data_IF_872569655490
#
_entry.id   IF_872569655490
#
_cell.length_a   1.000
_cell.length_b   1.000
_cell.length_c   1.000
_cell.angle_alpha   90.00
_cell.angle_beta   90.00
_cell.angle_gamma   90.00
#
_symmetry.space_group_name_H-M   'P 1'
#
loop_
_entity.id
_entity.type
_entity.pdbx_description
1 polymer ?
#
# COMPACT_ATOMS: atom_id res chain seq x y z
N UNK A 1 81.97 8.68 -26.95
CA UNK A 1 81.16 8.33 -27.75
C UNK A 1 80.16 7.38 -26.54
N UNK A 2 79.29 8.36 -25.92
CA UNK A 2 78.37 8.04 -25.09
C UNK A 2 77.18 8.49 -25.29
N UNK A 3 76.15 7.76 -25.48
CA UNK A 3 74.67 7.24 -25.92
C UNK A 3 73.84 7.58 -24.50
N UNK A 4 73.46 8.40 -23.78
CA UNK A 4 72.44 8.36 -22.72
C UNK A 4 71.42 8.06 -23.21
N UNK A 5 70.65 7.04 -22.36
CA UNK A 5 69.14 6.47 -22.79
C UNK A 5 68.52 7.60 -21.77
N UNK A 6 67.09 8.45 -22.63
CA UNK A 6 66.54 8.74 -21.62
C UNK A 6 65.65 8.13 -21.36
N UNK A 7 64.89 7.73 -19.71
CA UNK A 7 63.85 7.21 -19.43
C UNK A 7 62.73 7.95 -19.29
N UNK A 8 61.63 8.14 -19.77
CA UNK A 8 60.53 8.50 -19.97
C UNK A 8 59.73 7.67 -18.93
N UNK A 9 59.64 8.31 -17.86
CA UNK A 9 58.85 7.80 -16.77
C UNK A 9 57.43 8.56 -17.02
N UNK A 10 56.36 7.34 -17.20
CA UNK A 10 55.20 7.14 -18.05
C UNK A 10 54.19 7.46 -16.30
N UNK A 11 54.11 8.38 -16.00
CA UNK A 11 53.01 8.84 -14.65
C UNK A 11 52.12 8.42 -15.09
N UNK A 12 51.54 7.30 -14.68
CA UNK A 12 49.98 7.19 -15.27
C UNK A 12 48.99 7.90 -14.01
N UNK A 13 48.80 8.69 -13.99
CA UNK A 13 47.49 9.29 -13.35
C UNK A 13 46.45 8.45 -13.58
N UNK A 14 46.32 7.47 -12.41
CA UNK A 14 45.16 6.80 -12.04
C UNK A 14 43.95 7.86 -11.35
N UNK A 15 43.29 8.59 -12.75
CA UNK A 15 42.10 9.31 -11.95
C UNK A 15 41.21 8.16 -11.55
N UNK A 16 41.24 8.25 -9.60
CA UNK A 16 39.46 7.70 -9.84
C UNK A 16 38.28 8.30 -10.24
N UNK A 17 37.98 7.63 -10.90
CA UNK A 17 36.83 7.52 -11.67
C UNK A 17 35.37 7.46 -10.17
N UNK A 18 35.22 8.55 -9.63
CA UNK A 18 34.13 8.15 -9.12
C UNK A 18 32.98 7.82 -9.91
N UNK A 19 32.78 7.09 -10.45
CA UNK A 19 31.22 6.61 -10.56
C UNK A 19 30.33 6.96 -9.44
N UNK A 20 29.49 8.60 -9.19
CA UNK A 20 28.51 8.57 -8.98
C UNK A 20 27.88 7.57 -9.01
N UNK A 21 27.66 6.42 -8.03
CA UNK A 21 26.48 5.81 -7.73
C UNK A 21 25.43 6.42 -7.65
N UNK A 22 24.74 7.30 -8.38
CA UNK A 22 23.40 7.63 -8.29
C UNK A 22 22.53 6.71 -8.23
N UNK A 23 22.35 5.87 -7.31
CA UNK A 23 21.43 4.92 -6.86
C UNK A 23 19.96 5.60 -7.51
N UNK A 24 19.28 5.06 -8.25
CA UNK A 24 18.17 6.11 -8.46
C UNK A 24 17.28 5.63 -7.50
N UNK A 25 16.67 6.12 -6.62
CA UNK A 25 15.47 5.93 -5.91
C UNK A 25 14.78 5.40 -5.87
N UNK A 26 14.55 4.20 -7.17
CA UNK A 26 14.28 2.82 -7.31
C UNK A 26 14.71 1.54 -6.25
N UNK A 27 15.86 2.12 -5.87
CA UNK A 27 16.83 1.00 -5.01
C UNK A 27 15.66 -0.08 -3.65
N UNK A 28 14.24 0.81 -3.63
CA UNK A 28 13.58 0.22 -2.87
C UNK A 28 12.05 0.07 -3.50
N UNK A 29 12.02 -0.75 -4.49
CA UNK A 29 10.60 -0.69 -4.96
C UNK A 29 9.39 -1.37 -4.37
N UNK A 30 8.07 -0.70 -4.31
CA UNK A 30 7.14 -1.07 -3.73
C UNK A 30 6.67 -1.80 -4.61
N UNK A 31 5.68 -2.74 -3.60
CA UNK A 31 4.17 -3.51 -4.66
C UNK A 31 3.38 -2.80 -4.85
N UNK A 32 2.33 -2.96 -5.40
CA UNK A 32 1.32 -2.08 -5.83
C UNK A 32 -0.02 -1.95 -4.83
N UNK A 33 0.15 -2.56 -3.38
CA UNK A 33 -0.73 -2.78 -2.23
C UNK A 33 -0.13 -1.12 -1.38
N UNK A 34 -1.76 -0.55 -1.41
CA UNK A 34 -1.74 0.78 -0.25
C UNK A 34 -2.12 0.55 0.67
N UNK A 35 -0.89 0.79 1.77
CA UNK A 35 -1.04 0.59 2.90
C UNK A 35 -1.70 1.38 3.94
N UNK A 36 -2.38 0.59 5.32
CA UNK A 36 -3.18 1.30 5.64
C UNK A 36 -4.80 1.59 5.40
N UNK A 37 -4.68 0.88 4.25
CA UNK A 37 -6.27 1.55 4.21
C UNK A 37 -7.20 0.28 4.52
N UNK A 38 -7.22 -0.42 5.00
CA UNK A 38 -8.11 -1.60 5.37
C UNK A 38 -8.93 -1.51 7.09
N UNK A 39 -8.02 -1.08 8.03
CA UNK A 39 -8.37 -0.49 9.35
C UNK A 39 -8.40 -1.43 10.10
N UNK A 40 -9.64 -0.59 11.70
CA UNK A 40 -9.96 -1.74 12.39
C UNK A 40 -11.07 -2.96 12.08
N UNK A 41 -11.25 -3.36 10.88
CA UNK A 41 -12.13 -4.39 10.57
C UNK A 41 -11.79 -5.48 9.44
N UNK A 42 -10.59 -4.98 9.46
CA UNK A 42 -9.79 -5.74 8.24
C UNK A 42 -10.25 -6.74 8.06
N UNK A 43 -10.94 -7.73 8.95
CA UNK A 43 -11.45 -9.13 8.75
C UNK A 43 -12.58 -9.52 8.40
N UNK A 44 -13.61 -8.16 8.66
CA UNK A 44 -15.11 -8.23 7.97
C UNK A 44 -15.69 -7.73 7.24
N UNK A 45 -16.19 -8.63 6.16
CA UNK A 45 -16.97 -8.30 4.88
C UNK A 45 -18.33 -7.64 5.27
N UNK A 46 -18.45 -6.36 4.59
CA UNK A 46 -19.76 -5.93 4.24
C UNK A 46 -20.91 -6.20 4.05
N UNK A 47 -22.01 -6.47 4.52
CA UNK A 47 -23.45 -7.08 4.28
C UNK A 47 -23.34 -7.28 3.06
N UNK A 48 -24.31 -8.23 2.25
CA UNK A 48 -25.02 -8.28 0.82
C UNK A 48 -25.34 -6.99 0.59
N UNK A 49 -24.54 -6.32 -0.87
CA UNK A 49 -25.43 -4.90 -1.37
C UNK A 49 -24.43 -4.72 -1.83
N UNK A 50 -24.52 -3.78 -2.69
CA UNK A 50 -23.82 -2.50 -4.18
C UNK A 50 -22.83 -1.46 -3.39
N UNK A 51 -21.81 -1.37 -3.39
CA UNK A 51 -21.22 -0.33 -2.74
C UNK A 51 -20.11 0.39 -3.99
N UNK A 52 -20.72 1.67 -3.71
CA UNK A 52 -19.65 3.06 -4.35
C UNK A 52 -18.69 3.45 -3.17
N UNK A 53 -17.39 3.01 -4.17
CA UNK A 53 -16.34 3.81 -3.09
C UNK A 53 -15.91 4.96 -3.94
N UNK A 54 -16.09 5.86 -3.36
CA UNK A 54 -15.65 7.36 -4.14
C UNK A 54 -16.35 8.48 -2.77
N UNK A 55 -14.97 9.19 -2.17
CA UNK A 55 -13.69 9.28 -2.62
C UNK A 55 -13.38 8.03 -1.83
N UNK A 56 -11.99 7.67 -2.61
CA UNK A 56 -11.00 7.32 -1.92
C UNK A 56 -9.99 8.57 -2.19
N UNK A 57 -9.17 8.73 -0.76
CA UNK A 57 -8.12 9.69 -1.28
C UNK A 57 -6.89 9.40 -0.26
N UNK A 58 -6.09 8.88 -0.44
CA UNK A 58 -4.84 8.25 0.05
C UNK A 58 -3.44 8.94 0.00
N UNK A 59 -2.97 9.94 0.91
CA UNK A 59 -1.99 10.74 0.89
C UNK A 59 -0.54 10.45 1.39
N UNK A 60 0.16 9.94 1.31
CA UNK A 60 1.63 9.77 1.59
C UNK A 60 2.81 10.77 1.75
N UNK A 61 3.32 10.70 2.85
CA UNK A 61 4.31 12.10 3.22
C UNK A 61 5.42 11.25 3.84
N UNK A 62 6.87 11.64 3.53
CA UNK A 62 8.26 11.39 3.81
C UNK A 62 9.39 12.11 3.91
N UNK A 63 9.82 12.70 4.51
CA UNK A 63 11.03 13.20 4.43
C UNK A 63 12.29 12.32 4.81
N UNK A 64 12.16 11.03 4.99
CA UNK A 64 13.16 10.23 5.72
C UNK A 64 13.22 8.91 4.92
N UNK A 65 14.65 8.39 4.33
CA UNK A 65 14.84 7.29 4.00
C UNK A 65 15.67 6.73 5.58
N UNK A 66 15.64 5.32 5.57
CA UNK A 66 16.47 4.38 6.80
C UNK A 66 17.39 3.34 5.35
N UNK A 67 18.34 3.31 5.98
CA UNK A 67 19.36 2.23 5.56
C UNK A 67 18.75 0.49 6.43
N UNK A 68 19.36 0.02 6.00
CA UNK A 68 19.54 -1.47 6.25
C UNK A 68 19.57 -1.64 8.54
N UNK A 69 19.95 -0.96 8.78
CA UNK A 69 20.07 -0.73 10.27
C UNK A 69 18.75 0.59 11.02
N UNK A 70 18.29 0.62 10.03
CA UNK A 70 16.87 1.75 10.23
C UNK A 70 17.40 3.12 11.11
N UNK A 71 18.77 3.78 10.38
CA UNK A 71 19.15 4.90 10.56
C UNK A 71 18.71 5.77 9.41
N UNK A 72 18.48 6.82 10.18
CA UNK A 72 18.18 8.15 8.74
C UNK A 72 19.53 8.35 7.99
N UNK A 73 19.22 8.34 6.14
CA UNK A 73 20.24 8.47 5.42
C UNK A 73 20.51 10.14 5.32
N UNK A 74 22.04 9.99 5.15
CA UNK A 74 22.14 11.29 5.43
C UNK A 74 21.97 12.46 4.33
N UNK A 75 21.10 12.24 3.46
CA UNK A 75 20.26 13.25 1.85
C UNK A 75 18.91 13.09 2.13
N UNK A 76 18.93 14.44 1.59
CA UNK A 76 17.15 15.30 1.95
C UNK A 76 16.25 14.13 0.88
N UNK A 77 14.90 13.48 1.25
CA UNK A 77 13.90 12.91 0.24
C UNK A 77 13.00 13.86 0.42
N UNK A 78 12.17 14.28 -0.23
CA UNK A 78 10.88 14.46 0.24
C UNK A 78 10.11 14.50 -0.85
N UNK A 79 9.00 13.11 -0.19
CA UNK A 79 8.15 12.44 -1.59
C UNK A 79 6.99 12.73 -0.51
N UNK A 80 5.87 13.40 -1.79
CA UNK A 80 4.52 13.41 -1.54
C UNK A 80 4.03 12.39 -2.19
N UNK A 81 3.15 11.63 -2.01
CA UNK A 81 1.97 11.00 -2.74
C UNK A 81 0.45 11.25 -2.66
N UNK A 82 0.16 11.45 -3.81
CA UNK A 82 -1.58 11.54 -3.60
C UNK A 82 -1.89 10.32 -4.26
N UNK A 83 -3.26 9.70 -3.99
CA UNK A 83 -3.78 8.60 -4.97
C UNK A 83 -4.89 9.06 -4.79
N UNK A 84 -5.93 9.26 -5.22
CA UNK A 84 -7.31 9.44 -5.66
C UNK A 84 -8.22 8.28 -6.13
N UNK A 85 -9.12 7.89 -5.46
CA UNK A 85 -9.84 6.78 -6.42
C UNK A 85 -11.42 6.45 -6.16
N UNK A 86 -12.05 5.54 -6.81
CA UNK A 86 -13.53 5.09 -6.68
C UNK A 86 -13.80 3.92 -7.50
N UNK A 87 -14.65 3.59 -7.35
CA UNK A 87 -14.54 1.59 -7.38
C UNK A 87 -15.81 1.02 -6.81
N UNK A 88 -16.35 -0.01 -7.40
CA UNK A 88 -17.42 -0.54 -7.15
C UNK A 88 -17.23 -1.58 -6.47
N UNK A 89 -17.99 -2.12 -5.26
CA UNK A 89 -17.92 -3.19 -4.29
C UNK A 89 -19.10 -3.88 -4.39
N UNK A 90 -19.44 -5.50 -4.81
CA UNK A 90 -20.52 -6.18 -4.84
C UNK A 90 -20.09 -7.30 -3.48
N UNK A 91 -20.94 -7.42 -2.26
CA UNK A 91 -21.47 -8.70 -1.66
C UNK A 91 -22.62 -9.30 -2.33
N UNK A 92 -22.61 -10.92 -2.58
CA UNK A 92 -24.08 -11.18 -2.77
C UNK A 92 -24.22 -11.55 -1.94
N UNK A 93 -25.50 -12.46 -1.95
CA UNK A 93 -26.42 -13.25 -0.87
C UNK A 93 -26.06 -14.83 -1.27
N UNK A 94 -25.23 -14.87 -2.72
CA UNK A 94 -24.67 -16.40 -2.54
C UNK A 94 -23.10 -16.67 -2.10
N UNK A 95 -23.50 -17.87 -1.34
CA UNK A 95 -22.30 -18.57 -0.63
C UNK A 95 -21.65 -19.23 -1.05
N UNK A 96 -20.19 -19.31 -0.98
CA UNK A 96 -19.05 -19.86 -1.76
C UNK A 96 -17.99 -20.44 -0.03
N UNK A 97 -17.87 -21.92 -0.40
CA UNK A 97 -17.47 -22.63 0.94
C UNK A 97 -18.06 -22.22 2.24
N UNK A 98 -19.41 -21.74 2.13
CA UNK A 98 -19.85 -21.07 3.39
C UNK A 98 -19.85 -19.51 3.56
N UNK A 99 -18.89 -18.52 2.81
CA UNK A 99 -18.93 -17.13 3.20
C UNK A 99 -19.68 -16.94 1.81
N UNK A 100 -20.13 -15.35 2.18
CA UNK A 100 -20.71 -14.90 1.21
C UNK A 100 -19.71 -14.30 -0.04
N UNK A 101 -20.21 -14.58 -0.94
CA UNK A 101 -19.24 -14.00 -2.13
C UNK A 101 -19.46 -12.79 -2.91
N UNK A 102 -18.36 -12.01 -2.81
CA UNK A 102 -18.12 -10.49 -3.14
C UNK A 102 -17.18 -10.93 -4.35
N UNK A 103 -16.79 -9.39 -5.23
CA UNK A 103 -16.37 -9.08 -5.98
C UNK A 103 -15.90 -7.39 -6.10
N UNK A 104 -15.03 -6.84 -6.32
CA UNK A 104 -14.46 -5.09 -5.88
C UNK A 104 -13.57 -5.15 -7.54
N UNK A 105 -13.89 -4.13 -7.91
CA UNK A 105 -13.03 -3.06 -8.76
C UNK A 105 -13.01 -1.52 -8.31
N UNK A 106 -11.35 -1.25 -8.15
CA UNK A 106 -11.14 0.51 -8.23
C UNK A 106 -10.74 0.83 -9.09
N UNK A 107 -10.41 1.56 -9.36
CA UNK A 107 -9.73 2.63 -10.40
C UNK A 107 -8.66 3.68 -9.42
N UNK A 108 -7.74 3.80 -8.91
CA UNK A 108 -6.80 4.91 -8.58
C UNK A 108 -6.30 5.65 -9.24
N UNK A 109 -5.96 6.96 -9.16
CA UNK A 109 -5.29 7.76 -10.27
C UNK A 109 -4.75 8.41 -9.04
N UNK A 110 -3.10 9.07 -9.40
CA UNK A 110 -2.32 9.54 -9.12
C UNK A 110 -2.98 10.62 -9.16
N UNK A 111 -2.48 11.84 -8.49
CA UNK A 111 -2.17 13.37 -8.41
C UNK A 111 -0.73 13.51 -7.77
N UNK A 112 -0.52 14.90 -8.31
CA UNK A 112 0.45 15.57 -7.41
C UNK A 112 1.42 14.31 -6.91
N UNK A 113 1.76 13.76 -7.31
CA UNK A 113 2.76 13.08 -6.60
C UNK A 113 4.86 13.81 -7.18
N UNK A 114 4.81 14.36 -6.53
CA UNK A 114 6.53 14.88 -6.18
C UNK A 114 7.41 13.68 -5.03
N UNK A 115 8.41 13.99 -5.61
CA UNK A 115 9.78 13.03 -5.09
C UNK A 115 10.96 14.51 -5.54
N UNK A 116 11.54 15.06 -4.23
CA UNK A 116 12.34 16.14 -3.94
C UNK A 116 13.25 15.67 -3.49
N UNK A 117 15.11 15.25 -3.85
CA UNK A 117 16.14 15.37 -3.15
C UNK A 117 16.95 15.96 -3.77
N UNK A 118 18.10 15.81 -3.09
CA UNK A 118 19.51 16.53 -3.33
C UNK A 118 19.83 15.90 -5.18
N UNK A 119 19.50 14.99 -5.17
CA UNK A 119 19.76 13.79 -6.73
C UNK A 119 18.54 13.78 -7.23
N UNK A 120 17.42 14.03 -7.05
CA UNK A 120 16.19 13.95 -8.07
C UNK A 120 15.33 14.47 -7.57
N UNK A 121 14.58 14.96 -8.81
CA UNK A 121 13.23 15.60 -8.94
C UNK A 121 12.75 15.24 -10.03
N UNK A 122 11.88 14.30 -9.42
CA UNK A 122 10.56 13.65 -9.85
C UNK A 122 9.06 14.39 -9.83
N UNK A 123 8.38 14.30 -10.96
CA UNK A 123 6.86 14.78 -10.70
C UNK A 123 6.62 13.90 -12.21
N UNK A 124 5.96 12.93 -11.82
CA UNK A 124 5.03 12.01 -12.64
C UNK A 124 3.79 12.59 -12.95
N UNK A 125 3.32 13.68 -12.63
CA UNK A 125 1.76 14.56 -12.80
C UNK A 125 0.44 13.65 -12.57
N UNK A 126 -0.33 14.31 -12.79
CA UNK A 126 -1.57 13.55 -12.56
C UNK A 126 -1.74 12.48 -13.98
N UNK A 127 -2.97 11.49 -13.37
CA UNK A 127 -2.95 10.16 -14.56
C UNK A 127 -3.82 8.57 -13.60
N UNK A 128 -4.40 8.07 -14.68
CA UNK A 128 -4.49 6.71 -13.60
C UNK A 128 -3.11 5.78 -13.59
N UNK A 129 -3.05 5.34 -12.24
CA UNK A 129 -2.77 4.28 -11.39
C UNK A 129 -2.94 3.12 -12.08
N UNK A 130 -2.28 1.96 -10.95
CA UNK A 130 -3.03 0.87 -11.57
C UNK A 130 -3.78 0.17 -11.10
N UNK A 131 -4.75 -0.17 -11.74
CA UNK A 131 -6.09 -0.73 -11.57
C UNK A 131 -6.36 -2.62 -10.77
N UNK A 132 -7.31 -1.89 -9.24
CA UNK A 132 -7.35 -3.14 -8.36
C UNK A 132 -8.91 -4.05 -8.76
N UNK A 133 -8.50 -4.82 -9.13
CA UNK A 133 -9.73 -6.14 -8.97
C UNK A 133 -9.48 -7.20 -8.13
N UNK A 134 -10.39 -7.02 -7.24
CA UNK A 134 -10.76 -8.18 -6.54
C UNK A 134 -11.89 -8.99 -6.92
N UNK A 135 -11.35 -10.30 -7.58
CA UNK A 135 -12.86 -11.51 -8.79
C UNK A 135 -12.69 -12.24 -7.60
N UNK A 136 -12.52 -12.70 -6.40
CA UNK A 136 -13.28 -13.16 -4.88
C UNK A 136 -12.86 -12.50 -3.77
N UNK A 137 -13.71 -12.45 -3.20
CA UNK A 137 -13.70 -11.91 -1.78
C UNK A 137 -15.07 -12.84 -1.10
N UNK A 138 -14.53 -13.66 0.64
CA UNK A 138 -15.75 -14.43 1.34
C UNK A 138 -15.07 -14.11 2.39
N UNK A 139 -16.71 -13.62 2.81
CA UNK A 139 -17.01 -13.59 3.95
C UNK A 139 -17.42 -14.14 5.12
N UNK A 140 -16.96 -14.48 6.45
CA UNK A 140 -18.01 -15.46 7.73
C UNK A 140 -18.51 -14.72 8.45
N UNK A 141 -19.46 -14.41 8.81
CA UNK A 141 -20.09 -13.70 10.48
C UNK A 141 -20.45 -15.03 11.09
N UNK A 142 -19.37 -15.31 12.32
CA UNK A 142 -19.20 -16.23 13.10
C UNK A 142 -20.26 -15.46 14.48
N UNK A 143 -20.11 -15.84 15.70
CA UNK A 143 -21.27 -15.71 16.80
C UNK A 143 -20.27 -14.21 17.31
N UNK A 144 -18.84 -14.58 17.46
CA UNK A 144 -17.69 -13.79 17.98
C UNK A 144 -16.03 -13.76 17.34
N UNK A 145 -16.73 -13.98 15.73
CA UNK A 145 -15.96 -13.21 14.79
C UNK A 145 -16.01 -13.20 13.43
N UNK A 146 -15.79 -12.00 12.76
CA UNK A 146 -15.65 -12.06 11.45
C UNK A 146 -14.29 -13.20 10.79
N UNK A 147 -14.98 -13.53 9.80
CA UNK A 147 -13.33 -13.91 9.03
C UNK A 147 -13.23 -13.95 7.54
N UNK A 148 -12.41 -13.36 6.85
CA UNK A 148 -12.56 -12.60 5.53
C UNK A 148 -11.11 -13.78 4.49
N UNK A 149 -11.30 -14.22 3.29
CA UNK A 149 -10.53 -14.83 2.45
C UNK A 149 -10.40 -14.16 0.99
N UNK A 150 -9.86 -13.43 0.32
CA UNK A 150 -9.49 -13.00 -0.82
C UNK A 150 -8.24 -12.74 -2.24
N UNK A 151 -8.51 -12.26 -2.97
CA UNK A 151 -7.70 -12.91 -4.13
C UNK A 151 -7.96 -11.63 -5.19
N UNK A 152 -6.87 -10.66 -5.20
CA UNK A 152 -6.81 -9.66 -5.72
C UNK A 152 -5.34 -9.71 -6.96
N UNK A 153 -6.06 -8.90 -7.96
CA UNK A 153 -5.00 -8.36 -9.26
C UNK A 153 -4.86 -7.13 -9.47
N UNK A 154 -4.05 -6.85 -9.54
CA UNK A 154 -3.63 -5.47 -9.85
C UNK A 154 -2.98 -5.19 -11.23
N UNK A 155 -3.36 -4.55 -12.22
CA UNK A 155 -3.63 -4.90 -13.27
C UNK A 155 -2.45 -3.45 -14.04
N UNK A 156 -1.71 -3.67 -14.75
CA UNK A 156 -0.73 -2.20 -15.09
C UNK A 156 -1.43 -1.27 -15.70
N UNK A 157 -2.56 -0.51 -15.19
CA UNK A 157 -3.18 0.58 -16.19
C UNK A 157 -2.69 2.06 -16.28
N UNK A 158 -1.84 2.01 -15.62
CA UNK A 158 -0.68 3.60 -15.55
C UNK A 158 -0.10 3.59 -16.24
N UNK A 159 0.15 4.91 -16.83
CA UNK A 159 1.35 5.24 -17.68
C UNK A 159 2.94 4.49 -17.01
N UNK A 160 3.18 3.49 -18.00
CA UNK A 160 4.72 3.19 -17.29
C UNK A 160 5.64 3.47 -18.58
N UNK A 161 6.57 3.44 -18.63
CA UNK A 161 8.33 3.41 -19.39
C UNK A 161 9.05 3.29 -18.53
N UNK A 162 9.93 2.65 -18.66
CA UNK A 162 11.18 1.95 -18.21
C UNK A 162 12.12 3.23 -18.27
N UNK A 163 12.66 3.61 -17.07
CA UNK A 163 13.81 4.61 -16.67
C UNK A 163 12.87 6.36 -16.56
N UNK A 164 11.22 5.87 -17.47
CA UNK A 164 10.90 7.22 -17.10
C UNK A 164 10.60 7.80 -15.93
N UNK A 165 10.65 9.61 -16.09
CA UNK A 165 10.55 10.50 -14.47
C UNK A 165 8.78 10.35 -14.24
N UNK A 166 8.08 10.33 -15.16
CA UNK A 166 6.34 10.53 -15.50
C UNK A 166 5.25 9.26 -15.39
N UNK A 167 6.06 8.63 -14.72
CA UNK A 167 5.35 7.31 -14.10
C UNK A 167 4.01 7.76 -13.65
N UNK A 168 2.98 7.09 -13.95
CA UNK A 168 2.11 6.83 -12.84
C UNK A 168 1.51 5.34 -12.62
N UNK A 169 1.93 4.49 -13.26
CA UNK A 169 1.41 2.90 -12.65
C UNK A 169 3.19 2.31 -12.46
N UNK A 170 3.10 1.26 -11.97
CA UNK A 170 4.37 0.95 -11.79
C UNK A 170 5.00 -0.88 -13.01
N UNK A 171 4.17 -0.37 -13.92
CA UNK A 171 4.30 -1.39 -15.11
C UNK A 171 3.93 -2.58 -15.05
N UNK A 172 3.70 -3.51 -14.02
CA UNK A 172 3.58 -4.70 -13.73
C UNK A 172 2.10 -5.48 -13.08
N UNK A 173 2.09 -6.65 -13.80
CA UNK A 173 1.08 -7.46 -12.82
C UNK A 173 1.48 -7.55 -11.50
N UNK A 174 0.37 -7.43 -10.58
CA UNK A 174 0.45 -8.28 -9.44
C UNK A 174 -0.82 -8.89 -8.84
N UNK A 175 -0.08 -9.79 -7.71
CA UNK A 175 -1.41 -10.75 -7.51
C UNK A 175 -1.18 -10.51 -5.89
N UNK A 176 -2.32 -10.64 -5.09
CA UNK A 176 -2.57 -10.72 -4.01
C UNK A 176 -3.36 -11.85 -3.12
N UNK A 177 -3.13 -12.42 -2.48
CA UNK A 177 -4.37 -13.14 -1.62
C UNK A 177 -3.91 -12.66 -0.49
N UNK A 178 -5.37 -12.90 0.60
CA UNK A 178 -5.27 -12.29 1.55
C UNK A 178 -6.44 -13.28 2.51
N UNK A 179 -6.00 -13.15 3.79
CA UNK A 179 -6.90 -13.89 4.83
C UNK A 179 -7.01 -12.85 6.24
N UNK A 180 -7.97 -12.92 6.57
CA UNK A 180 -8.33 -11.74 7.49
C UNK A 180 -9.45 -12.67 8.99
N UNK A 181 -8.99 -12.05 10.21
CA UNK A 181 -10.37 -12.50 10.82
C UNK A 181 -10.52 -10.30 11.82
N UNK A 182 -11.83 -10.66 12.14
CA UNK A 182 -11.64 -9.72 13.30
C UNK A 182 -12.68 -10.65 14.38
N UNK A 183 -11.96 -10.60 15.57
CA UNK A 183 -12.56 -11.36 16.90
C UNK A 183 -13.19 -9.87 17.61
N UNK A 184 -14.43 -10.28 18.29
CA UNK A 184 -15.05 -9.30 19.18
C UNK A 184 -15.01 -9.86 20.22
N UNK A 185 -13.87 -9.06 21.18
CA UNK A 185 -13.83 -9.22 22.34
C UNK A 185 -14.82 -9.14 23.74
N UNK A 186 -16.19 -8.50 23.49
CA UNK A 186 -17.31 -8.84 24.34
C UNK A 186 -18.61 -9.09 23.31
N UNK A 187 -19.62 -9.86 24.05
CA UNK A 187 -20.60 -10.28 23.67
C UNK A 187 -21.81 -9.02 23.22
N UNK A 188 -21.23 -8.69 23.70
CA UNK A 188 -21.99 -7.19 22.69
C UNK A 188 -21.35 -6.83 21.08
N UNK A 189 -20.21 -7.48 21.02
CA UNK A 189 -19.30 -6.88 19.79
C UNK A 189 -18.94 -6.19 19.73
N UNK A 190 -19.13 -4.81 21.00
CA UNK A 190 -18.56 -3.69 20.85
C UNK A 190 -17.14 -3.12 21.20
N UNK A 191 -16.44 -4.17 21.48
CA UNK A 191 -15.06 -4.25 21.43
C UNK A 191 -14.73 -5.29 20.72
N UNK A 192 -13.54 -4.58 19.53
CA UNK A 192 -12.94 -5.78 18.65
C UNK A 192 -11.41 -5.69 18.35
N UNK A 193 -10.76 -6.76 17.78
CA UNK A 193 -9.64 -6.58 17.60
C UNK A 193 -9.63 -7.67 16.11
N UNK A 194 -8.64 -6.63 15.24
CA UNK A 194 -8.67 -7.20 13.61
C UNK A 194 -7.34 -7.24 13.08
N UNK A 195 -7.17 -8.17 12.23
CA UNK A 195 -5.62 -8.18 11.58
C UNK A 195 -6.49 -8.98 10.21
N UNK A 196 -5.41 -8.50 9.34
CA UNK A 196 -5.65 -9.45 7.98
C UNK A 196 -4.11 -9.33 6.94
N UNK A 197 -3.63 -10.55 6.54
CA UNK A 197 -2.46 -11.13 6.41
C UNK A 197 -2.88 -10.92 4.92
N UNK A 198 -2.17 -10.26 3.55
CA UNK A 198 -1.87 -10.24 2.68
C UNK A 198 -1.11 -10.57 2.11
N UNK A 199 -0.57 -11.09 0.97
CA UNK A 199 0.71 -11.49 0.24
C UNK A 199 0.73 -11.42 -1.45
N UNK A 200 1.76 -10.57 -1.60
CA UNK A 200 1.84 -9.91 -2.92
C UNK A 200 3.03 -10.87 -3.29
N UNK A 201 2.90 -10.80 -4.95
CA UNK A 201 3.63 -11.77 -6.05
C UNK A 201 3.48 -10.63 -7.12
N UNK A 202 5.00 -10.14 -7.24
CA UNK A 202 4.99 -9.78 -8.71
C UNK A 202 5.55 -10.06 -10.12
N UNK A 203 5.10 -9.74 -11.27
CA UNK A 203 5.23 -9.84 -12.49
C UNK A 203 6.94 -9.48 -12.41
N UNK A 204 7.52 -9.52 -13.38
CA UNK A 204 8.73 -8.31 -13.79
C UNK A 204 7.71 -7.33 -14.85
N UNK A 205 8.62 -6.20 -13.93
CA UNK A 205 8.11 -4.65 -15.41
C UNK A 205 7.78 -5.11 -17.01
N UNK A 206 7.08 -4.47 -17.37
CA UNK A 206 6.92 -4.09 -19.05
C UNK A 206 8.41 -3.40 -19.26
N UNK A 207 9.12 -4.33 -20.38
CA UNK A 207 10.08 -3.85 -21.11
C UNK A 207 11.41 -3.67 -20.22
N UNK A 208 11.63 -4.41 -18.86
CA UNK A 208 12.37 -4.55 -18.06
C UNK A 208 12.65 -6.23 -17.55
N UNK A 209 14.13 -6.17 -17.36
CA UNK A 209 14.35 -7.28 -16.12
C UNK A 209 14.09 -6.95 -14.76
N UNK A 210 13.71 -6.15 -14.89
CA UNK A 210 13.60 -5.50 -13.06
C UNK A 210 12.04 -6.52 -12.43
N UNK A 211 12.69 -7.01 -11.47
CA UNK A 211 11.15 -7.55 -10.71
C UNK A 211 11.16 -7.47 -8.97
N UNK A 212 9.97 -6.82 -8.80
CA UNK A 212 9.79 -6.62 -7.31
C UNK A 212 9.94 -7.71 -7.08
N UNK A 213 10.32 -7.69 -5.15
CA UNK A 213 10.54 -9.20 -4.34
C UNK A 213 9.00 -8.93 -3.42
N UNK A 214 8.79 -10.29 -4.15
CA UNK A 214 7.15 -10.48 -3.08
C UNK A 214 6.95 -10.22 -1.41
N UNK A 215 5.85 -9.46 -0.80
CA UNK A 215 5.91 -9.23 0.44
C UNK A 215 4.96 -9.73 1.02
N UNK A 216 4.81 -9.49 2.76
CA UNK A 216 3.55 -9.74 3.15
C UNK A 216 3.05 -8.53 4.15
N UNK A 217 1.89 -8.26 4.17
CA UNK A 217 1.36 -6.66 4.87
C UNK A 217 0.65 -7.63 5.67
N UNK A 218 0.49 -6.88 6.58
CA UNK A 218 -0.44 -6.93 7.88
C UNK A 218 -0.95 -5.49 8.34
N UNK A 219 -2.18 -5.67 8.07
CA UNK A 219 -3.07 -4.59 8.57
C UNK A 219 -4.39 -4.83 8.98
N UNK A 220 -4.68 -3.79 10.54
CA UNK A 220 -5.70 -3.72 11.62
C UNK A 220 -5.85 -3.12 12.48
N UNK A 221 -6.21 -3.66 13.75
CA UNK A 221 -6.40 -2.84 14.51
C UNK A 221 -7.09 -3.03 16.06
N UNK A 222 -7.42 -2.22 17.03
CA UNK A 222 -8.21 -2.56 18.01
C UNK A 222 -8.95 -1.28 18.09
N UNK A 223 -10.46 -1.48 17.80
CA UNK A 223 -11.59 -0.54 18.35
C UNK A 223 -12.36 -1.18 19.44
N UNK A 224 -13.59 0.43 18.67
CA UNK A 224 -15.02 -0.09 19.35
C UNK A 224 -15.74 0.71 18.89
N UNK A 225 -17.23 -0.05 19.02
CA UNK A 225 -18.58 0.40 18.30
C UNK A 225 -19.40 1.31 19.40
N UNK A 226 -19.33 2.51 18.97
CA UNK A 226 -19.98 3.44 19.76
C UNK A 226 -21.27 3.67 18.73
N UNK A 227 -22.31 4.83 19.64
CA UNK A 227 -23.42 5.20 19.19
C UNK A 227 -24.05 4.26 18.51
N UNK A 228 -24.57 2.92 19.25
CA UNK A 228 -25.01 1.68 18.57
C UNK A 228 -24.43 1.55 17.08
N UNK A 229 -23.02 1.34 16.90
CA UNK A 229 -22.69 1.06 15.46
C UNK A 229 -22.60 2.25 14.56
N UNK A 230 -23.31 3.41 15.36
CA UNK A 230 -23.06 4.54 14.23
C UNK A 230 -21.33 5.51 14.06
N UNK A 231 -20.69 5.39 14.76
CA UNK A 231 -19.34 5.28 15.46
C UNK A 231 -18.65 3.95 15.84
N UNK A 232 -17.38 3.87 14.64
CA UNK A 232 -16.23 3.17 15.44
C UNK A 232 -15.35 4.11 15.36
N UNK A 233 -14.31 3.62 16.19
CA UNK A 233 -12.87 4.50 16.77
C UNK A 233 -11.93 3.47 17.35
N UNK A 234 -11.06 3.68 16.81
CA UNK A 234 -9.92 2.79 17.64
C UNK A 234 -8.64 3.35 17.03
N UNK A 235 -6.99 2.55 17.39
CA UNK A 235 -5.92 2.48 16.71
C UNK A 235 -5.76 1.30 15.59
N UNK A 236 -5.70 1.65 14.62
CA UNK A 236 -5.21 1.13 13.79
C UNK A 236 -3.58 0.76 13.40
N UNK A 237 -3.02 0.03 12.20
CA UNK A 237 -1.71 -0.65 12.14
C UNK A 237 -1.50 -1.04 10.78
N UNK A 238 -0.18 -0.90 10.19
CA UNK A 238 0.33 -1.84 9.03
C UNK A 238 1.30 -2.30 9.68
N UNK A 239 2.16 -3.05 9.00
CA UNK A 239 3.04 -3.23 8.93
C UNK A 239 3.49 -4.39 7.40
N UNK A 240 4.55 -3.81 6.92
CA UNK A 240 4.58 -4.53 5.86
C UNK A 240 6.32 -5.00 5.95
N UNK A 241 6.66 -6.34 5.07
CA UNK A 241 7.98 -6.99 4.71
C UNK A 241 7.72 -7.45 3.55
N UNK A 242 9.61 -6.93 3.13
CA UNK A 242 9.22 -8.21 1.88
C UNK A 242 10.20 -9.43 2.00
N UNK A 243 9.36 -10.16 1.35
CA UNK A 243 10.03 -11.69 1.56
C UNK A 243 11.08 -12.08 0.84
N UNK A 244 10.77 -11.61 -0.86
CA UNK A 244 12.33 -11.82 -1.53
C UNK A 244 13.41 -10.69 -1.72
N UNK A 245 14.23 -10.44 -2.27
CA UNK A 245 14.94 -9.76 -2.31
C UNK A 245 14.56 -9.11 -4.33
N UNK A 246 14.52 -7.41 -4.40
CA UNK A 246 14.09 -7.33 -5.63
C UNK A 246 15.14 -7.60 -6.78
N UNK A 247 14.68 -7.95 -7.84
CA UNK A 247 15.68 -8.30 -9.04
C UNK A 247 15.77 -6.89 -9.68
N UNK A 248 16.69 -5.74 -10.32
CA UNK A 248 17.10 -4.92 -10.97
C UNK A 248 17.77 -4.55 -12.04
N UNK A 249 17.48 -4.70 -13.39
CA UNK A 249 18.41 -4.78 -14.36
C UNK A 249 19.48 -3.93 -14.50
N UNK A 250 20.85 -4.61 -14.65
CA UNK A 250 21.59 -3.78 -14.56
C UNK A 250 22.70 -3.89 -13.20
N UNK A 251 21.90 -3.92 -12.17
CA UNK A 251 22.19 -3.76 -11.14
C UNK A 251 22.75 -4.87 -9.95
N UNK A 252 24.36 -5.33 -9.54
CA UNK A 252 24.31 -6.05 -8.66
C UNK A 252 23.83 -6.33 -7.54
N UNK A 253 22.77 -8.06 -7.18
CA UNK A 253 22.23 -8.12 -6.33
C UNK A 253 22.84 -8.28 -5.17
N UNK A 254 24.25 -7.68 -4.55
CA UNK A 254 25.11 -7.40 -3.52
C UNK A 254 24.25 -6.06 -2.98
N UNK A 255 24.15 -5.15 -4.20
CA UNK A 255 23.44 -3.90 -3.63
C UNK A 255 22.33 -3.68 -3.76
N UNK A 256 21.46 -4.52 -3.99
CA UNK A 256 19.98 -4.76 -3.99
C UNK A 256 19.47 -5.19 -2.75
N UNK A 257 20.46 -5.95 -1.65
CA UNK A 257 20.18 -6.84 -0.58
C UNK A 257 19.63 -5.91 0.55
N UNK A 258 18.56 -6.05 0.88
CA UNK A 258 17.50 -5.13 2.33
C UNK A 258 16.18 -5.71 1.88
N UNK A 259 15.63 -6.52 2.69
CA UNK A 259 14.23 -6.89 2.26
C UNK A 259 13.54 -5.20 3.30
N UNK A 260 12.73 -4.40 2.76
CA UNK A 260 12.40 -3.52 3.48
C UNK A 260 11.49 -3.98 4.52
N UNK A 261 11.18 -3.74 5.82
CA UNK A 261 10.10 -3.45 6.95
C UNK A 261 9.58 -2.04 7.07
N UNK A 262 8.67 -1.84 7.80
CA UNK A 262 7.46 -0.63 7.70
C UNK A 262 6.98 -1.10 9.18
N UNK A 263 6.74 -0.59 9.78
CA UNK A 263 5.46 -0.73 10.85
C UNK A 263 4.48 0.52 11.01
N UNK A 264 3.41 1.06 11.01
CA UNK A 264 3.00 2.28 11.10
C UNK A 264 1.73 2.10 11.95
N UNK A 265 1.14 2.83 12.70
CA UNK A 265 0.24 2.76 14.18
C UNK A 265 -0.53 4.10 13.79
N UNK A 266 -1.79 4.60 13.84
CA UNK A 266 -2.51 5.50 14.06
C UNK A 266 -4.06 5.58 14.57
N UNK A 267 -4.71 6.33 14.54
CA UNK A 267 -6.10 6.41 15.06
C UNK A 267 -6.69 6.54 13.84
N UNK A 268 -7.89 5.72 13.81
CA UNK A 268 -9.08 5.61 12.55
C UNK A 268 -9.88 5.95 13.37
N UNK A 269 -11.15 6.44 12.77
CA UNK A 269 -12.41 6.73 12.68
C UNK A 269 -13.06 6.75 11.74
N UNK A 270 -14.72 5.49 11.79
CA UNK A 270 -15.46 5.27 10.50
C UNK A 270 -17.10 5.77 11.37
N UNK A 271 -17.91 6.82 10.40
CA UNK A 271 -18.73 7.08 10.91
C UNK A 271 -19.69 6.83 9.70
N UNK A 272 -21.05 6.22 10.10
CA UNK A 272 -22.16 5.55 9.59
C UNK A 272 -22.85 6.78 9.41
N UNK A 273 -22.92 6.73 7.63
CA UNK A 273 -23.75 8.13 6.99
C UNK A 273 -25.33 7.35 6.90
N UNK A 274 -26.17 7.76 8.21
CA UNK A 274 -27.34 7.51 8.69
C UNK A 274 -28.36 8.37 8.64
N UNK A 275 -29.78 8.49 8.00
CA UNK A 275 -30.48 9.26 8.22
C UNK A 275 -31.79 8.58 8.65
N UNK A 276 -33.12 8.82 9.76
CA UNK A 276 -34.28 8.13 9.52
C UNK A 276 -34.27 6.95 9.55
N UNK A 277 -33.25 5.64 10.67
CA UNK A 277 -33.23 4.88 10.33
C UNK A 277 -32.72 3.97 9.09
N UNK A 278 -32.24 4.96 8.30
CA UNK A 278 -31.93 4.31 6.84
C UNK A 278 -30.25 4.47 7.03
N UNK A 279 -29.42 3.95 6.93
CA UNK A 279 -27.83 3.64 6.63
C UNK A 279 -27.55 4.22 4.71
N UNK A 280 -26.99 5.01 4.36
CA UNK A 280 -26.55 5.38 2.93
C UNK A 280 -25.05 5.22 2.83
N UNK A 281 -24.67 4.89 4.14
CA UNK A 281 -22.85 4.71 3.76
C UNK A 281 -22.10 4.79 4.63
N UNK A 282 -20.65 5.16 4.42
CA UNK A 282 -19.85 5.37 5.91
C UNK A 282 -18.53 5.98 5.31
N UNK A 283 -18.35 6.76 6.28
CA UNK A 283 -16.69 7.79 6.00
C UNK A 283 -16.00 6.88 7.10
N UNK A 284 -14.38 6.79 6.34
CA UNK A 284 -14.01 6.78 7.34
C UNK A 284 -12.53 7.62 7.08
N UNK A 285 -11.82 7.53 8.25
CA UNK A 285 -10.65 8.42 8.18
C UNK A 285 -9.28 7.67 8.84
N UNK A 286 -8.01 7.85 8.95
CA UNK A 286 -7.14 7.58 9.30
C UNK A 286 -6.30 7.91 8.99
N UNK A 287 -5.04 8.04 10.08
CA UNK A 287 -3.68 8.54 10.41
C UNK A 287 -2.52 7.69 10.64
N UNK A 288 -1.83 7.33 10.11
CA UNK A 288 -0.88 6.34 10.73
C UNK A 288 0.61 7.09 10.35
N UNK A 289 1.25 6.97 11.71
CA UNK A 289 2.71 7.70 11.68
C UNK A 289 3.55 5.86 11.83
N UNK A 290 4.38 6.10 10.38
CA UNK A 290 5.46 4.86 10.19
C UNK A 290 6.66 4.98 11.28
N UNK A 291 6.18 4.28 12.82
CA UNK A 291 7.04 4.44 13.66
C UNK A 291 8.23 3.42 13.45
N UNK A 292 8.97 2.41 12.63
CA UNK A 292 9.55 1.74 12.49
C UNK A 292 9.78 1.33 11.02
N UNK A 293 11.27 1.54 10.39
CA UNK A 293 11.49 1.35 8.89
C UNK A 293 12.88 1.02 9.24
N UNK A 294 13.30 -0.16 7.81
CA UNK A 294 14.95 -0.65 7.44
C UNK A 294 14.26 -0.44 6.01
N UNK A 295 15.10 -0.31 5.02
CA UNK A 295 15.64 -0.41 3.47
C UNK A 295 14.40 0.38 2.99
N UNK A 296 13.51 1.29 3.43
CA UNK A 296 12.88 1.98 2.74
C UNK A 296 12.62 3.46 3.62
N UNK A 297 11.53 4.32 2.96
CA UNK A 297 11.13 5.72 3.56
C UNK A 297 10.54 5.11 4.95
N UNK A 298 10.07 6.25 6.21
CA UNK A 298 9.63 6.31 7.03
C UNK A 298 9.11 7.61 7.08
N UNK A 299 7.63 7.69 7.10
CA UNK A 299 6.63 9.05 6.80
C UNK A 299 4.92 8.43 7.50
N UNK A 300 4.38 9.31 6.84
CA UNK A 300 2.87 9.26 7.14
C UNK A 300 1.87 8.96 6.11
N UNK A 301 0.95 8.44 6.45
CA UNK A 301 -0.23 8.46 5.88
C UNK A 301 -1.84 8.61 6.24
N UNK A 302 -2.36 9.91 5.22
CA UNK A 302 -4.03 9.73 5.72
C UNK A 302 -4.50 9.34 4.41
N UNK A 303 -5.60 8.51 5.52
CA UNK A 303 -6.84 7.96 4.28
C UNK A 303 -8.12 8.48 4.84
N UNK A 304 -8.60 8.64 3.51
CA UNK A 304 -10.12 9.17 4.10
C UNK A 304 -11.40 8.32 2.79
N UNK A 305 -11.85 7.91 3.33
CA UNK A 305 -12.49 6.77 2.60
C UNK A 305 -14.07 6.93 2.54
N UNK A 306 -14.86 7.52 1.72
CA UNK A 306 -15.95 7.41 1.39
C UNK A 306 -16.66 5.83 0.83
N UNK A 307 -18.04 5.01 1.52
CA UNK A 307 -18.58 4.28 0.96
C UNK A 307 -20.03 4.43 1.27
N UNK A 308 -21.03 4.18 -0.21
CA UNK A 308 -22.00 4.96 -0.26
C UNK A 308 -23.07 3.04 -1.03
N UNK A 309 -23.97 3.03 -0.05
CA UNK A 309 -24.50 1.70 -0.74
C UNK A 309 -25.89 2.56 -1.58
N UNK A 310 -25.58 1.54 -2.89
CA UNK A 310 -26.71 1.57 -4.01
C UNK A 310 -27.97 1.85 -3.80
N UNK A 311 -27.92 0.94 -2.39
CA UNK A 311 -29.39 0.40 -2.14
C UNK A 311 -29.43 0.66 -0.96
N UNK A 312 -30.48 2.17 -0.43
CA UNK A 312 -29.63 2.35 1.13
C UNK A 312 -30.48 1.32 2.31
N UNK A 313 -29.97 0.97 3.03
CA UNK A 313 -30.19 -0.17 4.42
C UNK A 313 -30.97 0.48 5.27
N UNK A 314 -32.20 -0.08 5.35
CA UNK A 314 -33.35 0.34 6.64
C UNK A 314 -32.68 -0.54 7.80
N UNK A 315 -32.60 0.44 8.75
CA UNK A 315 -31.57 -0.44 9.83
C UNK A 315 -33.02 -0.67 11.07
N UNK A 316 -33.21 -1.80 11.18
CA UNK A 316 -33.95 -2.73 12.84
C UNK A 316 -34.25 -1.57 13.65
N UNK A 317 -35.23 -1.01 14.14
CA UNK A 317 -35.50 -0.09 15.26
C UNK A 317 -34.93 -0.95 16.36
N UNK A 318 -34.34 -0.25 17.27
CA UNK A 318 -34.28 -0.53 18.24
C UNK A 318 -34.90 -1.41 19.43
#
# INVERSE_FOLDING_TARGET
>A
MVTSRVFSRMVIVVVPAFVSLVAPAEAQLNTQHIKGTVGLKSGSQAPPGVYFIAPLWYVYKTDEVKDRDGNRLPFAADLTSHVYGGGISVVTTKKLLGGFYGFQVVFPAGANNRIQGTEIDANPGAGLTDSVITPLSLGWHLKRADATAGYTIFAPTGRYSDGANNNTGLGMWGQEFSVGTTAYLTESRQWHAATLASFDFQSKKEDSETKVGNAMNLEGGLGGDFLKGGLVAGLDYYASFKLTDDQIEGFPDILIRGKNKVFAVGPEVQLALAKNNTLYGFLKVSYQWEVYARTTTQGSALTILATFLMKPLKLSKP
#
